data_IF_599237898145
#
_entry.id   IF_599237898145
#
_cell.length_a   1.000
_cell.length_b   1.000
_cell.length_c   1.000
_cell.angle_alpha   90.00
_cell.angle_beta   90.00
_cell.angle_gamma   90.00
#
_symmetry.space_group_name_H-M   'P 1'
#
loop_
_entity.id
_entity.type
_entity.pdbx_description
1 polymer ?
#
# COMPACT_ATOMS: atom_id res chain seq x y z
N UNK A 1 -51.35 -7.93 17.81
CA UNK A 1 -50.75 -9.06 17.43
C UNK A 1 -49.57 -7.91 16.24
N UNK A 2 -49.62 -6.80 15.85
CA UNK A 2 -49.16 -5.92 15.40
C UNK A 2 -47.58 -5.56 15.99
N UNK A 3 -48.50 -4.74 17.19
CA UNK A 3 -47.25 -4.39 18.20
C UNK A 3 -46.33 -5.24 18.79
N UNK A 4 -46.65 -6.58 18.96
CA UNK A 4 -45.74 -7.70 19.61
C UNK A 4 -44.52 -8.11 18.62
N UNK A 5 -45.03 -7.93 17.31
CA UNK A 5 -44.48 -8.50 16.04
C UNK A 5 -42.75 -7.54 16.08
N UNK A 6 -43.21 -6.14 16.37
CA UNK A 6 -42.67 -4.96 16.32
C UNK A 6 -41.60 -4.78 17.46
N UNK A 7 -42.03 -5.44 18.42
CA UNK A 7 -41.46 -5.56 19.94
C UNK A 7 -40.58 -6.74 19.56
N UNK A 8 -40.79 -7.78 18.82
CA UNK A 8 -39.81 -8.73 18.63
C UNK A 8 -39.07 -8.43 17.78
N UNK A 9 -39.13 -7.83 16.37
CA UNK A 9 -38.10 -7.09 15.94
C UNK A 9 -37.23 -6.09 16.74
N UNK A 10 -37.34 -5.40 17.03
CA UNK A 10 -36.98 -4.34 17.95
C UNK A 10 -35.66 -5.00 19.04
N UNK A 11 -36.46 -6.38 19.60
CA UNK A 11 -35.23 -6.80 20.46
C UNK A 11 -34.35 -7.58 19.43
N UNK A 12 -34.73 -8.46 18.59
CA UNK A 12 -34.13 -8.95 17.92
C UNK A 12 -32.52 -7.99 17.14
N UNK A 13 -33.15 -6.63 16.27
CA UNK A 13 -32.26 -5.48 15.92
C UNK A 13 -31.05 -5.53 17.18
N UNK A 14 -31.19 -5.46 18.63
CA UNK A 14 -30.85 -5.06 19.54
C UNK A 14 -29.68 -6.01 20.04
N UNK A 15 -30.32 -6.82 19.68
CA UNK A 15 -29.50 -8.28 20.05
C UNK A 15 -28.41 -8.71 18.76
N UNK A 16 -28.67 -7.51 17.47
CA UNK A 16 -27.64 -8.44 16.26
C UNK A 16 -26.97 -7.24 16.71
N UNK A 17 -26.98 -5.94 16.91
CA UNK A 17 -25.98 -4.69 17.33
C UNK A 17 -25.25 -5.27 18.23
N UNK A 18 -25.90 -5.68 19.33
CA UNK A 18 -24.94 -6.03 20.59
C UNK A 18 -24.11 -7.40 20.45
N UNK A 19 -24.12 -8.27 19.37
CA UNK A 19 -23.42 -8.95 18.95
C UNK A 19 -22.15 -8.69 18.30
N UNK A 20 -22.80 -7.49 16.96
CA UNK A 20 -21.55 -7.13 16.24
C UNK A 20 -20.59 -6.39 16.87
N UNK A 21 -20.67 -5.26 17.98
CA UNK A 21 -20.03 -4.80 19.38
C UNK A 21 -19.37 -5.96 19.51
N UNK A 22 -19.52 -7.05 19.99
CA UNK A 22 -19.20 -7.84 20.82
C UNK A 22 -17.98 -8.77 19.71
N UNK A 23 -18.43 -9.19 18.75
CA UNK A 23 -17.84 -9.23 17.76
C UNK A 23 -16.01 -8.41 17.35
N UNK A 24 -16.85 -6.93 17.36
CA UNK A 24 -15.94 -5.93 16.56
C UNK A 24 -14.90 -6.34 18.41
N UNK A 25 -15.34 -6.09 18.98
CA UNK A 25 -14.61 -5.55 20.12
C UNK A 25 -13.23 -7.04 20.54
N UNK A 26 -14.03 -8.41 20.09
CA UNK A 26 -13.48 -10.01 20.40
C UNK A 26 -12.88 -10.02 19.01
N UNK A 27 -13.00 -9.73 18.30
CA UNK A 27 -12.20 -10.21 16.50
C UNK A 27 -11.38 -9.76 16.26
N UNK A 28 -9.89 -9.50 15.96
CA UNK A 28 -8.79 -8.37 15.39
C UNK A 28 -9.36 -8.22 14.31
N UNK A 29 -9.65 -9.59 13.27
CA UNK A 29 -9.77 -8.90 12.04
C UNK A 29 -10.96 -9.15 11.70
N UNK A 30 -12.08 -9.19 12.22
CA UNK A 30 -13.32 -8.37 12.28
C UNK A 30 -13.29 -6.44 12.34
N UNK A 31 -12.66 -6.20 13.21
CA UNK A 31 -11.92 -5.02 13.46
C UNK A 31 -11.25 -4.14 12.02
N UNK A 32 -10.64 -5.27 11.79
CA UNK A 32 -9.43 -4.85 10.34
C UNK A 32 -10.52 -5.03 9.07
N UNK A 33 -11.73 -5.41 9.06
CA UNK A 33 -12.46 -5.79 7.88
C UNK A 33 -13.49 -4.66 8.25
N UNK A 34 -13.88 -4.11 9.11
CA UNK A 34 -14.92 -3.20 9.54
C UNK A 34 -14.10 -1.73 9.16
N UNK A 35 -13.06 -1.55 9.67
CA UNK A 35 -12.26 -0.23 9.58
C UNK A 35 -11.88 -0.33 8.11
N UNK A 36 -11.84 -1.01 7.04
CA UNK A 36 -11.35 -1.08 5.46
C UNK A 36 -12.53 -1.06 5.34
N UNK A 37 -13.57 -1.37 5.37
CA UNK A 37 -14.66 -1.30 4.53
C UNK A 37 -15.44 0.58 5.32
N UNK A 38 -15.42 1.03 6.13
CA UNK A 38 -15.42 2.22 6.79
C UNK A 38 -14.38 3.32 5.76
N UNK A 39 -13.60 3.14 5.47
CA UNK A 39 -12.47 3.89 4.91
C UNK A 39 -12.72 3.75 3.18
N UNK A 40 -12.81 2.56 3.09
CA UNK A 40 -13.15 2.77 1.03
C UNK A 40 -14.71 3.07 1.29
N UNK A 41 -15.86 3.02 1.97
CA UNK A 41 -17.23 3.61 1.80
C UNK A 41 -16.91 5.50 1.99
N UNK A 42 -15.85 6.05 2.89
CA UNK A 42 -15.59 7.46 2.89
C UNK A 42 -14.93 7.51 1.87
N UNK A 43 -13.50 6.98 0.74
CA UNK A 43 -13.32 7.45 -0.24
C UNK A 43 -14.52 7.49 -1.70
N UNK A 44 -15.28 6.47 -1.27
CA UNK A 44 -16.36 6.68 -2.19
C UNK A 44 -17.13 7.57 -2.59
N UNK A 45 -17.61 8.11 -1.13
CA UNK A 45 -18.56 9.01 -1.02
C UNK A 45 -17.70 10.50 -1.51
N UNK A 46 -16.26 10.34 -1.25
CA UNK A 46 -15.65 11.88 -1.17
C UNK A 46 -15.24 11.79 -3.23
N UNK A 47 -15.32 10.88 -3.64
CA UNK A 47 -15.39 10.78 -5.01
C UNK A 47 -16.30 11.14 -5.80
N UNK A 48 -17.84 10.57 -5.09
CA UNK A 48 -18.84 10.70 -5.31
C UNK A 48 -19.35 12.46 -5.26
N UNK A 49 -18.22 12.96 -4.46
CA UNK A 49 -19.04 14.45 -3.91
C UNK A 49 -18.04 15.39 -4.78
N UNK A 50 -16.81 15.03 -5.10
CA UNK A 50 -15.89 15.69 -5.95
C UNK A 50 -16.53 15.52 -7.12
N UNK A 51 -16.81 14.45 -8.16
CA UNK A 51 -17.30 14.53 -8.96
C UNK A 51 -18.28 15.39 -9.67
N UNK A 52 -19.44 16.02 -8.96
CA UNK A 52 -20.47 16.75 -8.99
C UNK A 52 -19.98 18.24 -9.29
N UNK A 53 -18.71 18.72 -9.59
CA UNK A 53 -18.40 19.92 -9.55
C UNK A 53 -17.25 20.27 -10.48
N UNK A 54 -17.40 19.74 -11.72
CA UNK A 54 -16.30 20.08 -12.82
C UNK A 54 -16.68 21.13 -14.07
N UNK A 55 -16.25 22.54 -13.40
CA UNK A 55 -16.00 23.35 -14.52
C UNK A 55 -14.64 23.72 -14.78
N UNK A 56 -14.06 23.43 -16.11
CA UNK A 56 -12.55 23.66 -16.09
C UNK A 56 -12.23 24.76 -16.38
N UNK A 57 -11.11 25.60 -16.16
CA UNK A 57 -10.52 26.40 -16.77
C UNK A 57 -9.24 26.20 -17.20
N UNK A 58 -9.41 26.30 -18.70
CA UNK A 58 -7.89 25.98 -19.37
C UNK A 58 -7.25 27.20 -19.23
N UNK A 59 -5.85 27.29 -19.18
CA UNK A 59 -4.90 28.51 -19.94
C UNK A 59 -3.64 27.30 -18.89
N UNK A 60 -3.12 27.74 -20.63
CA UNK A 60 -1.30 26.88 -20.24
C UNK A 60 -0.28 27.78 -20.01
N UNK A 61 0.52 27.84 -19.57
CA UNK A 61 1.86 27.90 -20.20
C UNK A 61 2.74 26.71 -19.65
N UNK A 62 3.79 26.99 -21.00
CA UNK A 62 4.96 26.04 -21.16
C UNK A 62 6.46 26.45 -20.17
N UNK A 63 6.81 25.06 -19.15
CA UNK A 63 8.14 25.18 -19.09
C UNK A 63 8.52 23.91 -18.77
N UNK A 64 9.02 23.71 -19.66
CA UNK A 64 10.38 22.22 -20.36
C UNK A 64 11.18 22.25 -18.65
N UNK A 65 11.27 21.47 -18.09
CA UNK A 65 11.58 20.57 -17.22
C UNK A 65 11.46 19.31 -16.86
N UNK A 66 11.81 18.63 -17.97
CA UNK A 66 11.33 17.38 -17.48
C UNK A 66 12.67 16.68 -16.18
N UNK A 67 11.68 16.84 -14.81
CA UNK A 67 11.85 15.55 -14.18
C UNK A 67 10.45 14.88 -14.30
N UNK A 68 10.71 13.34 -14.33
CA UNK A 68 10.08 12.39 -14.80
C UNK A 68 10.02 11.81 -13.36
N UNK A 69 9.36 12.31 -12.20
CA UNK A 69 8.10 11.80 -11.17
C UNK A 69 6.76 10.69 -11.77
N UNK A 70 6.75 9.76 -12.04
CA UNK A 70 5.47 9.15 -11.87
C UNK A 70 4.88 9.04 -10.84
N UNK A 71 3.99 9.75 -10.68
CA UNK A 71 2.95 9.25 -9.53
C UNK A 71 2.07 8.57 -10.52
N UNK A 72 2.13 6.95 -9.74
CA UNK A 72 1.13 5.83 -10.75
C UNK A 72 -0.01 6.07 -10.25
N UNK A 73 -0.76 6.56 -10.90
CA UNK A 73 -2.13 6.56 -10.97
C UNK A 73 -2.92 6.48 -12.36
N UNK A 74 -3.58 5.41 -12.76
CA UNK A 74 -3.92 4.53 -14.13
C UNK A 74 -2.67 5.03 -15.19
N UNK A 75 -2.38 3.32 -14.98
CA UNK A 75 -1.96 2.84 -16.23
C UNK A 75 -2.25 1.50 -16.95
N UNK A 76 -2.65 1.45 -17.74
CA UNK A 76 -2.89 0.16 -19.02
C UNK A 76 -1.73 0.33 -20.34
N UNK A 77 -0.80 -0.38 -19.66
CA UNK A 77 0.52 -0.18 -20.55
C UNK A 77 1.99 0.26 -20.22
N UNK A 78 2.11 0.25 -18.42
CA UNK A 78 3.90 0.43 -18.34
C UNK A 78 4.51 -0.94 -18.72
N UNK A 79 5.08 -0.22 -19.36
CA UNK A 79 6.45 -1.57 -19.97
C UNK A 79 6.92 -1.56 -18.50
N UNK A 80 6.83 -3.23 -17.98
CA UNK A 80 7.30 -3.47 -16.37
C UNK A 80 8.57 -3.13 -16.40
N UNK A 81 9.21 -2.11 -15.56
CA UNK A 81 10.66 -1.93 -15.29
C UNK A 81 11.30 -2.80 -14.12
N UNK A 82 12.48 -3.25 -13.98
CA UNK A 82 12.80 -4.53 -13.32
C UNK A 82 14.31 -3.93 -12.86
N UNK A 83 15.14 -4.91 -11.98
CA UNK A 83 16.33 -4.49 -11.79
C UNK A 83 17.13 -5.31 -12.88
N UNK A 84 18.29 -4.88 -12.78
CA UNK A 84 19.32 -6.05 -13.46
C UNK A 84 19.50 -7.69 -13.37
N UNK A 85 18.61 -7.48 -12.03
CA UNK A 85 19.35 -8.85 -11.47
C UNK A 85 18.23 -9.25 -10.40
N UNK A 86 17.79 -10.04 -9.96
CA UNK A 86 16.09 -10.15 -8.64
C UNK A 86 17.16 -9.60 -7.66
N UNK A 87 17.30 -8.96 -7.01
CA UNK A 87 18.39 -8.78 -5.91
C UNK A 87 18.63 -6.76 -6.15
N UNK A 88 18.74 -6.58 -4.99
CA UNK A 88 18.89 -5.01 -4.22
C UNK A 88 19.18 -4.92 -3.10
N UNK A 89 20.37 -3.65 -2.89
CA UNK A 89 21.02 -3.36 -1.69
C UNK A 89 20.03 -2.56 -1.01
N UNK A 90 19.41 -2.71 0.42
CA UNK A 90 18.57 -1.80 0.33
C UNK A 90 19.02 -1.15 1.90
N UNK A 91 18.52 0.25 2.01
CA UNK A 91 18.89 1.30 3.52
C UNK A 91 17.59 1.62 3.82
N UNK A 92 17.72 0.96 5.25
CA UNK A 92 16.61 1.70 5.72
C UNK A 92 16.85 3.00 6.99
N UNK A 93 16.60 4.09 5.96
CA UNK A 93 16.60 5.55 7.03
C UNK A 93 15.24 5.55 7.70
N UNK A 94 15.18 4.63 8.96
CA UNK A 94 14.04 5.03 9.92
C UNK A 94 15.13 4.79 11.38
N UNK A 95 15.21 6.18 12.06
CA UNK A 95 16.08 6.09 12.84
C UNK A 95 15.64 5.99 14.64
N UNK A 96 14.50 6.87 14.36
CA UNK A 96 13.70 7.17 15.68
C UNK A 96 12.21 6.31 15.55
N UNK A 97 11.76 5.57 14.70
CA UNK A 97 10.55 5.03 14.67
C UNK A 97 10.64 3.37 15.00
N UNK A 98 10.88 2.64 16.19
CA UNK A 98 11.01 1.04 15.78
C UNK A 98 10.13 0.37 15.11
N UNK A 99 8.86 1.09 15.20
CA UNK A 99 8.32 0.47 15.09
C UNK A 99 7.72 0.21 13.24
N UNK A 100 8.14 1.04 12.93
CA UNK A 100 8.12 1.29 11.01
C UNK A 100 9.63 0.47 10.88
N UNK A 101 10.16 1.16 11.13
CA UNK A 101 11.90 0.03 11.51
C UNK A 101 11.76 -1.45 10.72
N UNK A 102 10.99 -1.97 11.86
CA UNK A 102 10.71 -3.08 12.19
C UNK A 102 9.71 -3.67 10.65
N UNK A 103 8.43 -3.36 10.99
CA UNK A 103 7.91 -3.12 9.67
C UNK A 103 8.33 -3.09 8.55
N UNK A 104 9.47 -2.51 7.86
CA UNK A 104 10.26 -2.28 6.84
C UNK A 104 11.15 -3.58 6.90
N UNK A 105 11.82 -4.24 7.70
CA UNK A 105 12.66 -4.98 7.81
C UNK A 105 11.68 -6.30 7.83
N UNK A 106 10.84 -6.70 8.26
CA UNK A 106 9.91 -7.82 8.60
C UNK A 106 9.23 -8.36 7.32
N UNK A 107 8.67 -6.97 6.37
CA UNK A 107 8.46 -6.82 4.83
C UNK A 107 9.66 -7.57 3.70
N UNK A 108 11.32 -6.66 4.22
CA UNK A 108 11.79 -7.38 3.40
C UNK A 108 12.36 -8.54 3.67
N UNK A 109 12.20 -9.63 4.78
CA UNK A 109 12.81 -10.87 4.95
C UNK A 109 11.19 -11.60 4.57
N UNK A 110 9.95 -11.51 4.31
CA UNK A 110 8.83 -11.89 4.17
C UNK A 110 9.10 -11.82 2.35
N UNK A 111 9.59 -11.06 2.00
CA UNK A 111 10.25 -11.21 0.11
C UNK A 111 11.71 -12.35 -0.37
N UNK A 112 12.20 -12.02 1.03
CA UNK A 112 13.54 -12.89 0.79
C UNK A 112 12.92 -14.31 1.03
N UNK A 113 12.42 -14.80 2.04
CA UNK A 113 11.50 -15.97 2.73
C UNK A 113 11.25 -16.57 1.05
N UNK A 114 10.48 -15.55 0.12
CA UNK A 114 9.91 -16.13 -1.32
C UNK A 114 10.71 -16.82 -2.26
N UNK A 115 12.12 -16.25 -2.19
CA UNK A 115 13.08 -16.96 -3.05
C UNK A 115 12.82 -16.29 -4.07
N UNK A 116 12.50 -15.41 -4.66
CA UNK A 116 11.91 -14.63 -6.22
C UNK A 116 12.49 -13.42 -5.82
N UNK A 117 12.79 -12.66 -4.87
CA UNK A 117 13.83 -11.48 -5.22
C UNK A 117 14.68 -11.39 -3.76
N UNK A 118 15.63 -10.88 -3.75
CA UNK A 118 16.38 -10.62 -2.47
C UNK A 118 16.45 -9.29 -2.00
N UNK A 119 16.25 -9.02 -1.16
CA UNK A 119 16.90 -7.42 -0.68
C UNK A 119 17.86 -7.91 0.56
N UNK A 120 18.98 -6.82 0.17
CA UNK A 120 20.11 -7.31 0.84
C UNK A 120 20.34 -5.98 1.89
N UNK A 121 20.41 -5.78 3.21
CA UNK A 121 20.37 -4.75 3.75
C UNK A 121 21.79 -4.16 3.95
N UNK A 122 22.02 -2.86 3.60
CA UNK A 122 23.29 -1.88 4.15
C UNK A 122 23.10 -0.50 5.01
N UNK A 123 24.36 -1.23 5.65
CA UNK A 123 24.48 0.40 6.47
C UNK A 123 24.91 1.77 5.42
N UNK A 124 25.10 1.24 4.37
CA UNK A 124 25.82 2.36 3.46
C UNK A 124 24.53 2.60 2.36
N UNK A 125 24.53 4.01 2.32
CA UNK A 125 23.14 4.79 1.69
C UNK A 125 23.65 5.15 0.51
N UNK A 126 25.22 5.41 0.04
CA UNK A 126 25.27 5.56 -1.37
C UNK A 126 25.51 4.14 -1.80
N UNK A 127 25.54 3.15 -0.96
CA UNK A 127 25.52 1.67 -2.16
C UNK A 127 24.06 1.31 -1.88
N UNK A 128 23.10 1.98 -1.37
CA UNK A 128 21.68 1.75 -1.53
C UNK A 128 20.70 1.94 -2.95
N UNK A 129 20.58 0.60 -3.46
CA UNK A 129 19.39 1.10 -4.73
C UNK A 129 18.34 1.65 -3.98
N UNK A 130 17.30 0.85 -3.02
CA UNK A 130 16.06 1.41 -2.61
C UNK A 130 16.47 2.18 -1.32
N UNK A 131 15.48 2.87 -1.20
CA UNK A 131 15.98 3.56 0.60
C UNK A 131 14.55 3.68 0.68
N UNK A 132 14.38 2.92 2.36
CA UNK A 132 12.87 3.15 2.77
C UNK A 132 13.21 4.03 4.19
N UNK A 133 11.90 5.06 3.75
CA UNK A 133 12.11 6.23 4.73
C UNK A 133 10.60 6.51 5.03
N UNK A 134 10.34 7.12 6.23
CA UNK A 134 9.01 7.72 6.94
C UNK A 134 8.95 9.33 6.55
N UNK A 135 7.62 9.00 6.07
CA UNK A 135 7.02 10.73 5.92
C UNK A 135 5.43 10.84 6.64
N UNK A 136 5.34 12.08 6.92
CA UNK A 136 4.57 12.65 7.96
C UNK A 136 3.33 13.41 6.97
N UNK A 137 2.88 12.90 5.87
CA UNK A 137 1.77 13.48 5.06
C UNK A 137 0.54 13.57 4.93
N UNK A 138 0.01 14.70 5.42
CA UNK A 138 -1.60 14.09 5.62
C UNK A 138 -2.56 15.08 4.09
N UNK A 139 -1.77 15.79 3.20
CA UNK A 139 -1.53 15.49 1.65
C UNK A 139 -1.97 14.30 1.02
N UNK A 140 -1.30 13.66 0.95
CA UNK A 140 -1.76 12.45 0.90
C UNK A 140 -2.67 11.65 1.11
N UNK A 141 -3.07 10.51 0.01
CA UNK A 141 -4.27 9.44 0.93
C UNK A 141 -3.45 8.24 0.44
N UNK A 142 -2.34 8.28 0.86
CA UNK A 142 -1.58 6.96 0.68
C UNK A 142 -0.94 7.25 2.10
N UNK A 143 -0.59 5.68 2.30
CA UNK A 143 -0.44 4.89 3.58
C UNK A 143 0.96 4.93 3.59
N UNK A 144 1.51 4.55 2.43
CA UNK A 144 2.95 4.13 1.81
C UNK A 144 2.84 4.77 0.18
N UNK A 145 4.39 5.09 -0.47
CA UNK A 145 4.29 5.60 -1.43
C UNK A 145 5.76 5.01 -1.73
N UNK A 146 5.75 4.42 -3.33
CA UNK A 146 6.69 4.48 -3.93
C UNK A 146 7.35 4.87 -5.04
N UNK A 147 8.38 5.59 -5.36
CA UNK A 147 9.15 6.44 -6.14
C UNK A 147 10.33 5.28 -6.62
N UNK A 148 10.43 5.72 -7.95
CA UNK A 148 11.49 4.85 -9.17
C UNK A 148 11.78 5.76 -10.25
N UNK A 149 13.22 5.28 -10.37
CA UNK A 149 14.05 6.33 -11.29
C UNK A 149 14.47 4.88 -12.28
N UNK A 150 14.12 4.86 -13.30
CA UNK A 150 14.70 3.92 -14.11
C UNK A 150 15.74 4.57 -15.75
N UNK A 151 16.57 3.71 -16.59
CA UNK A 151 17.04 3.82 -17.07
C UNK A 151 16.17 3.65 -18.60
N UNK A 152 15.99 4.76 -19.52
CA UNK A 152 15.17 5.08 -20.59
C UNK A 152 15.67 3.88 -21.38
N UNK A 153 16.98 3.59 -21.95
CA UNK A 153 17.15 3.34 -22.97
C UNK A 153 17.24 1.20 -22.79
N UNK A 154 17.31 1.11 -21.17
CA UNK A 154 17.40 -0.25 -21.04
C UNK A 154 15.96 -0.66 -20.71
N UNK A 155 15.33 0.23 -19.86
CA UNK A 155 14.13 0.04 -18.93
C UNK A 155 14.67 -0.51 -17.25
N UNK A 156 16.09 -0.74 -17.24
CA UNK A 156 15.81 -1.36 -16.00
C UNK A 156 15.57 0.07 -15.04
N UNK A 157 15.32 -0.62 -13.79
CA UNK A 157 15.64 0.46 -12.69
C UNK A 157 16.85 1.02 -11.84
N UNK A 158 16.83 1.56 -11.44
CA UNK A 158 18.36 2.51 -11.06
C UNK A 158 18.19 2.62 -9.51
N UNK A 159 17.00 3.46 -9.20
CA UNK A 159 16.96 3.79 -7.60
C UNK A 159 15.28 3.67 -7.52
N UNK A 160 14.78 3.10 -6.22
CA UNK A 160 13.33 3.16 -5.58
C UNK A 160 13.74 4.09 -4.04
N UNK A 161 12.39 4.84 -4.27
CA UNK A 161 12.51 5.25 -2.80
C UNK A 161 11.31 5.15 -2.54
N UNK A 162 11.11 4.39 -1.10
CA UNK A 162 9.91 4.00 -0.47
C UNK A 162 9.69 4.61 0.96
N UNK A 163 8.39 5.05 0.89
CA UNK A 163 8.30 6.10 1.98
C UNK A 163 7.04 5.56 2.75
N UNK A 164 6.68 5.19 4.05
CA UNK A 164 5.58 4.71 4.90
C UNK A 164 5.52 5.83 5.56
N UNK A 165 4.10 6.14 5.52
CA UNK A 165 3.35 7.79 6.56
C UNK A 165 2.85 7.53 7.68
N UNK A 166 3.44 8.10 8.66
CA UNK A 166 3.68 7.51 9.72
C UNK A 166 1.79 8.56 10.32
N UNK A 167 1.65 9.63 9.15
CA UNK A 167 0.01 10.15 9.08
C UNK A 167 -1.37 9.06 9.45
N UNK A 168 -0.80 8.07 8.61
CA UNK A 168 -1.45 7.11 8.77
C UNK A 168 -1.51 6.08 9.07
N UNK A 169 -0.10 5.37 9.46
CA UNK A 169 0.07 4.28 9.95
C UNK A 169 0.36 4.26 11.45
N UNK A 170 0.67 5.27 12.23
CA UNK A 170 0.30 4.94 13.27
C UNK A 170 -0.98 6.66 14.10
N UNK A 171 -1.47 6.71 13.41
CA UNK A 171 -2.87 7.14 13.78
C UNK A 171 -3.99 6.31 14.03
N UNK A 172 -4.45 6.55 15.54
CA UNK A 172 -4.89 5.76 15.93
C UNK A 172 -6.48 5.17 15.33
N UNK A 173 -6.68 6.60 14.74
CA UNK A 173 -8.08 6.87 13.96
C UNK A 173 -8.11 6.11 12.76
N UNK A 174 -7.05 5.82 12.11
CA UNK A 174 -7.23 4.99 10.86
C UNK A 174 -7.19 3.49 10.95
N UNK A 175 -6.51 3.16 12.35
CA UNK A 175 -6.48 1.87 13.12
C UNK A 175 -5.85 0.52 12.30
N UNK A 176 -4.61 1.39 11.98
CA UNK A 176 -3.49 0.01 11.33
C UNK A 176 -2.79 -0.58 12.47
N UNK A 177 -3.51 -1.82 12.12
CA UNK A 177 -2.46 -2.75 13.21
C UNK A 177 -1.50 -3.32 12.68
N UNK A 178 -0.27 -3.48 13.33
CA UNK A 178 1.26 -3.87 13.18
C UNK A 178 1.06 -4.76 11.71
N UNK A 179 0.40 -5.49 11.42
CA UNK A 179 0.46 -6.64 10.24
C UNK A 179 -0.01 -5.89 9.44
N UNK A 180 -1.53 -4.98 9.33
CA UNK A 180 -1.33 -4.24 8.11
C UNK A 180 -0.11 -2.98 7.50
N UNK A 181 0.86 -2.45 8.78
CA UNK A 181 2.05 -1.96 8.55
C UNK A 181 2.98 -2.54 7.79
N UNK A 182 3.06 -3.64 8.32
CA UNK A 182 4.35 -4.55 7.78
C UNK A 182 3.59 -5.03 5.80
N UNK A 183 2.45 -5.60 5.56
CA UNK A 183 1.48 -5.51 4.68
C UNK A 183 1.87 -4.22 3.88
N UNK A 184 1.65 -3.05 3.71
CA UNK A 184 1.83 -1.28 3.28
C UNK A 184 3.32 -1.55 3.49
N UNK A 185 4.26 -1.86 4.00
CA UNK A 185 5.70 -2.25 3.84
C UNK A 185 5.85 -3.55 2.28
N UNK A 186 5.60 -3.95 2.12
CA UNK A 186 5.62 -5.59 1.63
C UNK A 186 4.99 -4.79 0.27
N UNK A 187 3.67 -3.70 0.26
CA UNK A 187 2.91 -3.81 -1.29
C UNK A 187 4.18 -2.38 -1.88
N UNK A 188 4.73 -1.89 -0.90
CA UNK A 188 5.64 -0.63 -1.31
C UNK A 188 7.02 -1.06 -1.74
N UNK A 189 7.80 -2.09 -1.24
CA UNK A 189 8.79 -2.97 -1.41
C UNK A 189 7.90 -3.89 -2.72
N UNK A 190 6.68 -4.42 -3.74
CA UNK A 190 6.39 -4.76 -4.27
C UNK A 190 6.66 -3.84 -6.13
N UNK A 191 6.24 -2.54 -5.50
CA UNK A 191 6.31 -1.73 -6.54
C UNK A 191 7.69 -1.24 -6.49
N UNK A 192 8.67 -1.57 -5.45
CA UNK A 192 10.49 -1.39 -5.38
C UNK A 192 11.12 -2.21 -6.34
N UNK A 193 10.20 -3.65 -6.67
CA UNK A 193 10.72 -4.35 -7.47
C UNK A 193 9.99 -4.44 -9.26
N UNK A 194 9.41 -3.61 -9.23
CA UNK A 194 7.99 -3.66 -10.34
C UNK A 194 6.80 -4.17 -10.63
N UNK A 195 6.45 -4.79 -9.51
CA UNK A 195 5.05 -5.04 -9.64
C UNK A 195 3.94 -3.68 -9.75
N UNK A 196 3.26 -4.23 -10.51
CA UNK A 196 1.98 -3.30 -10.65
C UNK A 196 1.05 -3.39 -9.55
N UNK A 197 0.12 -2.76 -9.25
CA UNK A 197 -1.04 -2.84 -8.76
C UNK A 197 -1.98 -4.19 -9.28
N UNK A 198 -2.49 -4.72 -9.01
CA UNK A 198 -4.29 -5.72 -9.21
C UNK A 198 -5.20 -5.59 -8.21
N UNK A 199 -6.23 -5.93 -9.19
CA UNK A 199 -7.47 -6.10 -8.39
C UNK A 199 -7.80 -7.48 -7.97
N UNK A 200 -6.95 -8.47 -7.43
CA UNK A 200 -6.89 -9.73 -7.14
C UNK A 200 -6.45 -9.63 -5.74
N UNK A 201 -6.70 -10.91 -4.76
CA UNK A 201 -6.69 -10.70 -3.76
C UNK A 201 -4.75 -11.49 -4.19
N UNK A 202 -3.92 -10.31 -3.51
CA UNK A 202 -2.29 -10.20 -3.67
C UNK A 202 -2.07 -8.73 -2.86
N UNK A 203 -0.80 -8.92 -2.21
CA UNK A 203 -0.17 -7.79 -1.77
C UNK A 203 -0.23 -6.47 -2.37
N UNK A 204 0.07 -6.36 -4.01
CA UNK A 204 -0.26 -5.14 -4.41
C UNK A 204 -1.64 -5.00 -4.97
N UNK A 205 -3.11 -5.24 -4.13
CA UNK A 205 -4.04 -4.94 -4.13
C UNK A 205 -4.13 -3.62 -3.45
N UNK A 206 -4.57 -2.54 -4.46
CA UNK A 206 -4.47 -0.74 -4.14
C UNK A 206 -4.34 -0.05 -3.17
N UNK A 207 -6.01 -1.01 -2.02
CA UNK A 207 -6.21 -0.32 -1.00
C UNK A 207 -6.09 -1.23 0.29
N UNK A 208 -6.08 -0.30 1.44
CA UNK A 208 -6.42 -1.00 3.01
C UNK A 208 -4.85 -2.27 3.41
N UNK A 209 -4.24 -2.31 2.79
CA UNK A 209 -2.95 -2.94 2.91
C UNK A 209 -3.47 -4.17 3.39
N UNK A 210 -4.56 -5.11 3.27
CA UNK A 210 -5.09 -5.94 3.94
C UNK A 210 -4.33 -7.42 3.42
N UNK A 211 -3.90 -7.46 2.24
CA UNK A 211 -3.44 -8.63 1.70
C UNK A 211 -1.70 -8.79 2.50
N UNK A 212 -1.36 -9.85 2.80
CA UNK A 212 0.23 -10.21 2.56
C UNK A 212 0.37 -10.79 1.47
N UNK A 213 2.01 -11.04 0.89
CA UNK A 213 2.67 -11.15 -0.51
C UNK A 213 1.82 -13.08 -0.41
N UNK A 214 0.98 -13.34 -1.43
CA UNK A 214 0.30 -14.31 -2.06
C UNK A 214 1.12 -14.92 -3.19
N UNK A 215 0.94 -16.25 -3.35
CA UNK A 215 1.07 -17.16 -3.96
C UNK A 215 1.93 -16.71 -5.78
N UNK A 216 0.34 -16.15 -6.03
CA UNK A 216 0.59 -14.93 -7.29
C UNK A 216 1.73 -13.94 -7.57
N UNK A 217 2.14 -13.59 -6.21
CA UNK A 217 2.36 -12.42 -6.80
C UNK A 217 4.28 -12.73 -6.59
N UNK A 218 4.25 -13.65 -6.13
CA UNK A 218 5.45 -14.83 -5.90
C UNK A 218 5.76 -14.63 -7.59
N UNK A 219 5.20 -15.52 -8.32
CA UNK A 219 4.82 -15.88 -9.69
C UNK A 219 5.07 -14.72 -11.03
N UNK A 220 4.15 -13.85 -10.07
CA UNK A 220 4.88 -12.45 -10.89
C UNK A 220 6.01 -12.23 -10.83
N UNK A 221 6.44 -11.44 -9.58
CA UNK A 221 8.21 -11.14 -9.52
C UNK A 221 8.91 -12.31 -10.28
N UNK A 222 8.63 -13.61 -9.76
CA UNK A 222 9.28 -14.91 -11.26
C UNK A 222 9.74 -14.85 -13.20
N UNK A 223 8.23 -14.39 -13.27
CA UNK A 223 7.92 -14.12 -14.40
C UNK A 223 8.98 -12.56 -14.83
N UNK A 224 8.92 -11.67 -14.12
CA UNK A 224 9.78 -10.84 -14.72
C UNK A 224 11.08 -10.46 -14.99
N UNK A 225 11.76 -11.58 -13.97
CA UNK A 225 13.00 -11.72 -13.59
C UNK A 225 13.59 -12.71 -13.90
N UNK A 226 12.70 -14.25 -14.65
CA UNK A 226 13.52 -15.30 -14.70
C UNK A 226 13.25 -15.76 -16.14
N UNK A 227 11.72 -15.53 -16.85
CA UNK A 227 11.22 -15.87 -17.93
C UNK A 227 11.35 -14.77 -19.05
N UNK A 228 12.77 -14.32 -19.01
CA UNK A 228 13.46 -13.58 -20.10
C UNK A 228 13.62 -14.33 -21.36
#
# INVERSE_FOLDING_TARGET
>A
MRTFFRFIRNIFLLALLAFGVWTYKNNPDFQIATNDFLVTLSYRINQLLTTGTTTAPKNGINSNTKTNTDKTENDNSSETRVWSKPEANVYVDIKNNLQLRSAAIDAMNAWNRTGAFTFYQTDDKNRAQIVISTVDDSDTNAAGETATTYNPSTGHLLKADVHLNRYYLQNEWYGYSNNRIVNTAEHELGHAIGLNHTNSVSVMYPKGSIYTIQPQDIQNVRKIYHEK
#
